data_IF_782102724270
#
_entry.id   IF_782102724270
#
_cell.length_a   1.000
_cell.length_b   1.000
_cell.length_c   1.000
_cell.angle_alpha   90.00
_cell.angle_beta   90.00
_cell.angle_gamma   90.00
#
_symmetry.space_group_name_H-M   'P 1'
#
loop_
_entity.id
_entity.type
_entity.pdbx_description
1 polymer ?
#
# COMPACT_ATOMS: atom_id res chain seq x y z
N UNK A 1 6.26 -22.30 -7.85
CA UNK A 1 5.88 -21.05 -6.55
C UNK A 1 6.18 -20.04 -6.91
N UNK A 2 7.47 -19.70 -6.87
CA UNK A 2 7.86 -18.79 -6.72
C UNK A 2 7.83 -17.29 -7.64
N UNK A 3 7.59 -18.40 -8.76
CA UNK A 3 7.47 -17.21 -10.05
C UNK A 3 6.09 -17.21 -10.08
N UNK A 4 5.07 -17.85 -9.59
CA UNK A 4 3.93 -17.26 -9.36
C UNK A 4 3.60 -16.22 -8.23
N UNK A 5 4.29 -16.47 -6.86
CA UNK A 5 4.09 -15.27 -6.06
C UNK A 5 4.77 -13.86 -6.64
N UNK A 6 6.06 -13.93 -8.04
CA UNK A 6 6.06 -12.83 -8.27
C UNK A 6 5.55 -12.33 -9.27
N UNK A 7 4.44 -12.87 -10.05
CA UNK A 7 3.54 -12.21 -11.35
C UNK A 7 2.71 -12.00 -9.96
N UNK A 8 1.70 -12.52 -9.71
CA UNK A 8 1.03 -11.78 -8.92
C UNK A 8 1.25 -10.80 -7.67
N UNK A 9 2.72 -10.81 -7.33
CA UNK A 9 2.81 -9.24 -6.78
C UNK A 9 2.91 -8.49 -8.09
N UNK A 10 3.12 -8.43 -9.12
CA UNK A 10 3.64 -7.44 -9.89
C UNK A 10 1.79 -7.12 -10.59
N UNK A 11 1.51 -8.00 -10.86
CA UNK A 11 -0.14 -7.61 -11.20
C UNK A 11 -0.82 -6.97 -10.27
N UNK A 12 -0.83 -7.40 -8.77
CA UNK A 12 -0.90 -6.12 -7.75
C UNK A 12 -0.45 -4.75 -7.58
N UNK A 13 0.88 -4.76 -8.22
CA UNK A 13 1.43 -3.54 -8.29
C UNK A 13 1.09 -2.92 -9.25
N UNK A 14 0.54 -3.70 -10.28
CA UNK A 14 0.31 -2.36 -11.92
C UNK A 14 -1.31 -2.03 -11.22
N UNK A 15 -2.09 -2.74 -10.49
CA UNK A 15 -3.17 -2.39 -9.70
C UNK A 15 -3.31 -1.50 -9.03
N UNK A 16 -2.41 -1.63 -7.96
CA UNK A 16 -2.05 -0.82 -6.96
C UNK A 16 -1.79 1.39 -7.90
N UNK A 17 -1.07 1.22 -8.53
CA UNK A 17 -0.36 1.98 -9.17
C UNK A 17 -1.48 2.69 -9.89
N UNK A 18 -2.47 2.22 -10.34
CA UNK A 18 -3.22 2.59 -11.56
C UNK A 18 -4.69 3.58 -9.95
N UNK A 19 -4.93 2.65 -8.71
CA UNK A 19 -5.59 3.02 -7.59
C UNK A 19 -4.84 4.54 -7.15
N UNK A 20 -3.41 4.05 -6.69
CA UNK A 20 -3.30 5.85 -6.12
C UNK A 20 -2.66 6.58 -7.12
N UNK A 21 -2.60 6.65 -8.89
CA UNK A 21 -2.40 7.52 -9.75
C UNK A 21 -4.41 8.24 -9.34
N UNK A 22 -5.82 7.30 -9.26
CA UNK A 22 -6.48 8.38 -9.01
C UNK A 22 -6.45 9.12 -7.85
N UNK A 23 -6.17 8.68 -6.89
CA UNK A 23 -6.32 9.54 -5.35
C UNK A 23 -5.41 10.23 -5.14
N UNK A 24 -4.23 10.79 -6.08
CA UNK A 24 -3.27 11.93 -5.94
C UNK A 24 -3.46 13.01 -4.99
N UNK A 25 -3.00 13.33 -4.27
CA UNK A 25 -3.13 14.53 -3.38
C UNK A 25 -4.04 14.47 -2.86
N UNK A 26 -4.64 13.20 -2.36
CA UNK A 26 -6.03 12.71 -1.35
C UNK A 26 -5.47 11.59 -0.74
N UNK A 27 -3.72 11.30 -0.32
CA UNK A 27 -3.55 10.11 0.20
C UNK A 27 -3.08 10.43 1.53
N UNK A 28 -3.58 9.86 2.70
CA UNK A 28 -3.10 10.61 4.31
C UNK A 28 -2.09 8.94 4.08
N UNK A 29 -1.17 9.37 4.87
CA UNK A 29 0.35 8.37 5.04
C UNK A 29 0.34 8.47 6.74
N UNK A 30 0.35 6.48 7.30
CA UNK A 30 0.32 6.41 8.24
C UNK A 30 2.17 5.95 8.49
N UNK A 31 2.91 5.96 9.42
CA UNK A 31 4.20 5.47 9.51
C UNK A 31 4.45 5.37 10.59
N UNK A 32 4.83 3.52 10.70
CA UNK A 32 5.44 2.88 11.71
C UNK A 32 7.18 2.63 11.76
N UNK A 33 7.35 3.29 12.68
CA UNK A 33 8.76 2.98 13.44
C UNK A 33 8.89 2.19 14.19
N UNK A 34 9.61 0.68 14.48
CA UNK A 34 9.42 0.23 15.41
C UNK A 34 11.35 -0.24 15.17
N UNK A 35 11.75 -0.84 16.16
CA UNK A 35 13.14 -1.19 16.50
C UNK A 35 12.47 -3.17 16.86
N UNK A 36 13.50 -4.72 16.41
CA UNK A 36 13.16 -5.45 16.92
C UNK A 36 13.27 -5.79 18.10
N UNK A 37 13.61 -7.26 18.34
CA UNK A 37 14.64 -7.64 19.64
C UNK A 37 16.38 -7.74 19.66
N UNK A 38 16.64 -7.39 18.10
CA UNK A 38 17.80 -7.58 17.86
C UNK A 38 18.35 -5.64 17.58
N UNK A 39 18.08 -4.82 18.08
CA UNK A 39 18.02 -3.61 17.55
C UNK A 39 18.70 -3.23 16.30
N UNK A 40 17.34 -4.40 15.46
CA UNK A 40 17.24 -3.71 13.95
C UNK A 40 16.09 -2.82 13.88
N UNK A 41 15.98 -1.59 13.57
CA UNK A 41 15.01 -0.95 12.73
C UNK A 41 14.49 -0.90 11.52
N UNK A 42 13.32 -0.90 11.63
CA UNK A 42 12.42 -1.23 10.40
C UNK A 42 11.07 0.08 10.39
N UNK A 43 11.04 0.69 9.41
CA UNK A 43 10.02 1.53 8.90
C UNK A 43 9.04 0.95 8.03
N UNK A 44 7.78 1.08 8.29
CA UNK A 44 6.50 0.75 7.44
C UNK A 44 5.87 2.21 7.45
N UNK A 45 5.51 2.51 5.65
CA UNK A 45 4.35 3.58 5.80
C UNK A 45 3.16 2.58 4.93
N UNK A 46 2.44 3.00 4.90
CA UNK A 46 1.02 3.06 4.85
C UNK A 46 -0.01 4.04 4.01
N UNK A 47 -0.28 4.02 2.95
CA UNK A 47 -0.72 4.86 2.59
C UNK A 47 -2.55 4.48 2.48
N UNK A 48 -3.45 6.00 2.72
CA UNK A 48 -5.09 5.49 2.74
C UNK A 48 -5.60 6.51 2.60
N UNK A 49 -6.57 5.91 1.55
CA UNK A 49 -7.51 6.97 0.66
C UNK A 49 -8.92 6.18 0.54
N UNK A 50 -9.60 7.88 -0.06
CA UNK A 50 -11.38 6.92 -0.49
C UNK A 50 -11.29 7.25 -2.06
N UNK A 51 -11.96 5.61 -2.46
CA UNK A 51 -11.95 4.83 -3.78
C UNK A 51 -13.64 5.34 -3.55
N UNK A 52 -13.99 5.47 -5.19
CA UNK A 52 -15.87 5.63 -5.30
C UNK A 52 -15.89 4.48 -6.33
N UNK A 53 -16.51 3.92 -5.77
CA UNK A 53 -17.39 2.74 -6.94
C UNK A 53 -18.31 3.32 -8.12
N UNK A 54 -17.27 3.59 -9.51
CA UNK A 54 -18.17 3.68 -10.49
C UNK A 54 -19.29 3.24 -10.51
N UNK A 55 -20.20 2.04 -10.42
CA UNK A 55 -21.46 1.56 -10.39
C UNK A 55 -22.56 2.13 -9.32
N UNK A 56 -22.37 1.61 -8.13
CA UNK A 56 -22.61 1.60 -7.14
C UNK A 56 -22.85 2.94 -6.12
N UNK A 57 -21.76 3.98 -6.71
CA UNK A 57 -21.41 5.45 -5.98
C UNK A 57 -21.26 5.31 -4.54
N UNK A 58 -20.73 4.00 -3.96
CA UNK A 58 -20.44 3.96 -2.81
C UNK A 58 -18.87 4.01 -2.32
N UNK A 59 -18.83 4.56 -0.85
CA UNK A 59 -17.24 5.07 -1.01
C UNK A 59 -16.62 4.29 -0.29
N UNK A 60 -15.39 3.80 -0.44
CA UNK A 60 -14.46 2.37 0.26
C UNK A 60 -13.34 3.44 1.00
N UNK A 61 -13.16 2.52 1.92
CA UNK A 61 -11.56 3.38 2.62
C UNK A 61 -10.58 2.12 2.22
N UNK A 62 -9.80 2.43 1.28
CA UNK A 62 -8.49 1.83 0.74
C UNK A 62 -7.29 1.77 1.54
N UNK A 63 -6.79 0.64 1.61
CA UNK A 63 -5.35 0.90 2.08
C UNK A 63 -4.47 0.24 1.78
N UNK A 64 -3.26 0.86 1.92
CA UNK A 64 -2.01 -0.11 1.27
C UNK A 64 -0.35 -0.15 1.90
N UNK A 65 0.01 -0.87 2.32
CA UNK A 65 1.57 -0.64 2.09
C UNK A 65 2.37 -0.20 0.70
N UNK A 66 2.97 0.92 1.32
CA UNK A 66 3.86 1.40 0.16
C UNK A 66 5.02 1.53 0.30
N UNK A 67 5.62 1.32 1.53
CA UNK A 67 6.98 1.38 2.01
C UNK A 67 7.53 0.10 2.87
N UNK A 68 8.51 -0.83 2.73
CA UNK A 68 8.99 -1.58 4.56
C UNK A 68 10.20 -1.32 4.15
N UNK A 69 11.10 -0.79 5.32
CA UNK A 69 12.09 -0.68 5.31
C UNK A 69 13.04 -1.31 6.10
N UNK A 70 14.44 -1.52 6.12
CA UNK A 70 15.06 -1.69 7.00
C UNK A 70 16.12 -0.90 7.21
N UNK A 71 15.81 -0.36 8.36
CA UNK A 71 16.97 1.37 8.38
C UNK A 71 18.58 0.96 8.76
#
# INVERSE_FOLDING_TARGET
MHDLIINTWYDCFVNLQKQVGSALGNISFTLDVWTDRNHKSYLAMTGHWISKDPTTKVLHLESALFTFHHL
#
